data_IF_017044655768
#
_entry.id   IF_017044655768
#
_cell.length_a   1.000
_cell.length_b   1.000
_cell.length_c   1.000
_cell.angle_alpha   90.00
_cell.angle_beta   90.00
_cell.angle_gamma   90.00
#
_symmetry.space_group_name_H-M   'P 1'
#
loop_
_entity.id
_entity.type
_entity.pdbx_description
1 polymer ?
#
# COMPACT_ATOMS: atom_id res chain seq x y z
N UNK A 1 12.03 -13.86 3.45
CA UNK A 1 10.45 -13.73 2.93
C UNK A 1 9.81 -13.34 4.17
N UNK A 2 9.88 -11.75 4.09
CA UNK A 2 8.69 -10.98 4.81
C UNK A 2 8.00 -10.94 4.09
N UNK A 3 6.73 -10.80 4.46
CA UNK A 3 5.37 -10.19 3.85
C UNK A 3 4.76 -8.86 4.20
N UNK A 4 5.20 -7.69 3.60
CA UNK A 4 4.68 -6.56 3.83
C UNK A 4 3.33 -6.52 3.33
N UNK A 5 2.65 -5.02 4.01
CA UNK A 5 1.44 -4.71 3.38
C UNK A 5 1.75 -2.87 2.88
N UNK A 6 1.31 -2.36 2.23
CA UNK A 6 0.94 -1.44 1.35
C UNK A 6 -0.45 -0.84 2.12
N UNK A 7 -0.50 -0.47 3.21
CA UNK A 7 -1.84 0.01 4.00
C UNK A 7 -2.23 1.56 3.23
N UNK A 8 -3.17 1.77 2.98
CA UNK A 8 -3.88 2.63 2.20
C UNK A 8 -5.14 2.77 3.12
N UNK A 9 -5.44 4.55 3.48
CA UNK A 9 -6.39 5.04 4.66
C UNK A 9 -7.43 5.63 3.96
N UNK A 10 -8.21 6.45 4.05
CA UNK A 10 -9.30 7.50 4.34
C UNK A 10 -10.11 7.69 5.18
N UNK A 11 -10.65 8.41 5.54
CA UNK A 11 -11.97 8.90 6.22
C UNK A 11 -13.03 9.43 4.49
N UNK A 12 -14.27 8.56 5.27
CA UNK A 12 -15.34 8.99 4.22
C UNK A 12 -15.15 10.14 3.64
N UNK A 13 -15.35 10.84 4.74
CA UNK A 13 -15.36 12.75 4.39
C UNK A 13 -14.64 12.98 4.12
N UNK A 14 -13.11 12.56 4.00
CA UNK A 14 -12.16 13.35 3.48
C UNK A 14 -12.19 14.10 2.14
N UNK A 15 -12.08 15.21 2.09
CA UNK A 15 -11.99 16.18 0.62
C UNK A 15 -10.81 15.92 0.29
N UNK A 16 -9.52 16.06 0.58
CA UNK A 16 -8.33 15.37 -0.03
C UNK A 16 -8.27 14.34 -0.90
N UNK A 17 -8.04 14.06 -2.12
CA UNK A 17 -7.82 12.83 -2.68
C UNK A 17 -6.61 11.96 -2.58
N UNK A 18 -5.58 12.65 -1.71
CA UNK A 18 -4.36 11.49 -1.69
C UNK A 18 -4.90 10.97 -0.23
N UNK A 19 -4.05 9.84 -0.51
CA UNK A 19 -4.52 8.88 0.53
C UNK A 19 -2.97 8.90 1.57
N UNK A 20 -3.71 8.63 2.81
CA UNK A 20 -2.49 8.06 3.86
C UNK A 20 -2.53 6.34 3.36
N UNK A 21 -0.97 6.65 3.74
CA UNK A 21 -0.48 5.32 3.27
C UNK A 21 0.86 4.92 4.16
N UNK A 22 1.14 3.98 4.17
CA UNK A 22 2.16 3.44 5.51
C UNK A 22 2.27 1.76 5.00
N UNK A 23 3.85 1.85 4.96
CA UNK A 23 3.85 0.23 4.95
C UNK A 23 4.25 -0.38 6.39
N UNK A 24 3.22 -1.85 6.28
CA UNK A 24 3.59 -2.49 7.71
C UNK A 24 4.61 -4.00 7.12
N UNK A 25 5.07 -4.92 8.22
CA UNK A 25 5.73 -5.90 8.28
C UNK A 25 5.29 -6.38 9.73
N UNK A 26 5.28 -7.61 9.91
CA UNK A 26 4.86 -8.71 10.81
C UNK A 26 5.53 -7.89 12.09
N UNK A 27 6.82 -8.03 12.08
CA UNK A 27 8.03 -7.89 12.91
C UNK A 27 7.58 -6.05 13.45
N UNK A 28 7.12 -4.91 12.82
CA UNK A 28 7.11 -3.87 12.59
C UNK A 28 8.02 -3.54 11.40
N UNK A 29 7.40 -2.50 10.37
CA UNK A 29 8.15 -2.47 9.72
C UNK A 29 8.51 -0.76 10.02
N UNK A 30 10.33 -0.94 9.96
CA UNK A 30 11.05 0.59 10.93
C UNK A 30 11.80 0.88 9.21
N UNK A 31 10.99 2.18 8.75
CA UNK A 31 11.57 2.45 7.24
C UNK A 31 13.18 2.85 7.97
N UNK A 32 14.67 2.86 7.01
CA UNK A 32 15.32 3.49 7.27
C UNK A 32 15.89 4.61 7.98
N UNK A 33 16.46 5.06 8.96
CA UNK A 33 16.19 6.05 9.99
C UNK A 33 17.44 7.11 9.32
N UNK A 34 18.45 6.48 8.62
CA UNK A 34 19.73 7.17 8.59
C UNK A 34 20.25 7.15 6.93
N UNK A 35 21.32 7.02 6.10
CA UNK A 35 21.72 6.66 5.16
C UNK A 35 20.88 7.13 3.68
N UNK A 36 21.35 6.92 2.50
CA UNK A 36 21.19 7.19 1.48
C UNK A 36 19.51 7.13 1.44
N UNK A 37 18.88 5.80 1.65
CA UNK A 37 17.50 5.34 2.01
C UNK A 37 17.09 5.71 2.97
N UNK A 38 17.08 6.30 3.65
CA UNK A 38 16.22 6.73 4.93
C UNK A 38 14.96 7.51 4.96
N UNK A 39 14.40 7.17 5.12
CA UNK A 39 12.46 7.13 4.83
C UNK A 39 11.58 6.18 3.59
N UNK A 40 12.81 4.95 3.08
CA UNK A 40 12.01 4.35 2.36
C UNK A 40 11.63 3.34 2.63
N UNK A 41 10.51 2.42 1.74
CA UNK A 41 10.40 1.01 2.07
C UNK A 41 11.24 0.27 1.76
N UNK A 42 11.59 -0.56 2.70
CA UNK A 42 13.13 -1.41 2.57
C UNK A 42 12.56 -3.05 2.33
N UNK A 43 12.69 -3.39 1.33
CA UNK A 43 12.47 -4.95 0.38
C UNK A 43 13.60 -6.15 0.42
N UNK A 44 13.41 -7.34 0.75
CA UNK A 44 14.45 -7.56 0.26
C UNK A 44 13.98 -8.90 -1.23
N UNK A 45 14.94 -9.27 -1.99
CA UNK A 45 14.46 -10.52 -3.11
C UNK A 45 14.08 -11.27 -2.66
N UNK A 46 12.42 -11.90 -2.90
CA UNK A 46 11.94 -13.02 -2.15
C UNK A 46 11.02 -12.24 -1.33
N UNK A 47 10.82 -11.35 -1.45
CA UNK A 47 9.52 -10.29 0.08
C UNK A 47 8.84 -10.60 -0.81
N UNK A 48 7.21 -10.46 -0.70
CA UNK A 48 6.15 -9.90 -1.24
C UNK A 48 5.21 -8.49 -0.62
N UNK A 49 4.64 -8.39 -1.29
CA UNK A 49 3.48 -7.03 -0.81
C UNK A 49 2.11 -7.24 -1.28
N UNK A 50 1.77 -7.08 -0.17
CA UNK A 50 -0.39 -7.07 0.13
C UNK A 50 -0.97 -5.74 -0.17
N UNK A 51 -1.14 -5.20 -0.75
CA UNK A 51 -2.39 -4.06 -0.70
C UNK A 51 -3.48 -3.95 0.38
N UNK A 52 -3.13 -3.57 1.32
CA UNK A 52 -4.58 -2.88 1.82
C UNK A 52 -5.70 -1.39 2.01
N UNK A 53 -6.76 -1.69 1.87
CA UNK A 53 -7.31 -0.62 1.93
C UNK A 53 -8.54 -0.09 3.07
N UNK A 54 -8.22 0.46 3.98
CA UNK A 54 -9.36 1.13 4.90
C UNK A 54 -9.75 2.29 4.95
N UNK A 55 -11.36 2.17 4.72
CA UNK A 55 -12.45 3.26 5.25
C UNK A 55 -12.23 3.56 6.61
N UNK A 56 -12.37 4.60 7.03
CA UNK A 56 -12.90 4.82 8.30
C UNK A 56 -14.24 6.26 8.01
N UNK A 57 -15.11 5.58 8.75
CA UNK A 57 -16.30 6.19 9.05
C UNK A 57 -16.85 6.41 10.41
N UNK A 58 -18.23 7.43 10.77
CA UNK A 58 -18.97 7.56 11.80
C UNK A 58 -19.54 5.88 12.45
N UNK A 59 -19.43 5.39 13.16
CA UNK A 59 -20.34 4.17 13.37
C UNK A 59 -21.47 4.41 13.69
N UNK A 60 -22.18 5.07 13.45
CA UNK A 60 -23.54 5.18 13.29
C UNK A 60 -24.06 5.23 11.57
N UNK A 61 -23.16 5.47 11.27
CA UNK A 61 -23.23 5.48 9.28
C UNK A 61 -23.58 3.45 9.13
N UNK A 62 -24.71 3.26 8.14
CA UNK A 62 -24.21 2.29 7.37
C UNK A 62 -23.19 1.95 6.35
N UNK A 63 -22.08 1.47 6.40
CA UNK A 63 -21.02 1.62 5.69
C UNK A 63 -20.75 0.45 4.78
N UNK A 64 -20.90 0.86 3.41
CA UNK A 64 -19.98 -0.48 2.53
C UNK A 64 -18.82 0.04 1.62
N UNK A 65 -18.31 -0.82 1.23
CA UNK A 65 -16.67 -0.77 0.42
C UNK A 65 -16.52 -1.15 -0.73
N UNK A 66 -16.13 -1.04 -2.10
CA UNK A 66 -16.29 -1.43 -3.08
C UNK A 66 -15.21 -0.98 -3.90
N UNK A 67 -13.59 -2.21 -4.02
CA UNK A 67 -12.39 -1.27 -5.15
C UNK A 67 -13.18 -1.68 -6.23
N UNK A 68 -12.34 -0.75 -7.26
CA UNK A 68 -13.09 -0.94 -8.60
C UNK A 68 -11.73 -0.81 -9.80
N UNK A 69 -10.74 -0.30 -9.05
CA UNK A 69 -9.59 -0.25 -9.86
C UNK A 69 -8.26 0.18 -8.26
N UNK A 70 -7.57 -0.80 -8.45
CA UNK A 70 -6.08 -0.16 -8.15
C UNK A 70 -5.03 -0.40 -8.64
N UNK A 71 -4.06 0.82 -9.17
CA UNK A 71 -3.03 0.81 -9.93
C UNK A 71 -1.97 0.74 -9.02
N UNK A 72 -0.74 0.44 -8.58
CA UNK A 72 0.34 0.86 -8.62
C UNK A 72 1.95 0.94 -9.67
N UNK A 73 2.06 2.23 -9.95
CA UNK A 73 3.24 2.68 -10.61
C UNK A 73 4.37 2.36 -10.39
N UNK A 74 5.22 1.33 -10.60
CA UNK A 74 7.19 1.36 -10.13
C UNK A 74 7.85 2.15 -10.97
N UNK A 75 8.63 2.95 -10.53
CA UNK A 75 10.05 3.72 -11.05
C UNK A 75 10.96 3.73 -11.26
N UNK A 76 11.59 2.78 -11.81
CA UNK A 76 13.63 2.61 -11.04
C UNK A 76 14.00 3.81 -11.11
N UNK A 77 15.00 3.95 -9.99
CA UNK A 77 16.08 5.48 -9.86
C UNK A 77 17.18 5.01 -10.53
N UNK A 78 17.62 6.22 -11.67
CA UNK A 78 18.60 5.91 -12.55
C UNK A 78 19.84 4.89 -12.73
N UNK A 79 20.01 4.56 -11.31
CA UNK A 79 21.89 3.50 -10.76
C UNK A 79 21.44 2.41 -10.84
N UNK A 80 19.99 1.98 -11.51
CA UNK A 80 19.69 0.40 -11.36
C UNK A 80 20.58 0.36 -13.03
N UNK A 81 21.39 -0.49 -12.70
CA UNK A 81 21.83 -1.24 -14.32
C UNK A 81 20.66 -1.76 -15.39
N UNK A 82 20.08 -1.52 -15.42
CA UNK A 82 18.84 -1.14 -17.02
C UNK A 82 18.29 -2.98 -16.77
N UNK A 83 18.50 -3.67 -15.60
CA UNK A 83 17.51 -5.02 -15.64
C UNK A 83 15.74 -4.71 -15.51
N UNK A 84 15.27 -4.58 -14.58
CA UNK A 84 14.58 -4.59 -14.09
C UNK A 84 13.28 -3.29 -14.16
N UNK A 85 12.23 -3.25 -14.93
CA UNK A 85 11.31 -1.87 -15.16
C UNK A 85 10.36 -2.24 -13.81
N UNK A 86 10.36 -2.71 -12.92
CA UNK A 86 9.72 -2.53 -11.92
C UNK A 86 10.59 -4.19 -10.93
N UNK A 87 10.41 -3.62 -9.46
CA UNK A 87 10.54 -4.51 -8.74
C UNK A 87 9.53 -6.24 -8.60
N UNK A 88 8.73 -5.96 -9.18
CA UNK A 88 7.57 -6.92 -9.03
C UNK A 88 7.59 -8.19 -9.61
N UNK A 89 7.40 -9.43 -9.86
CA UNK A 89 6.75 -9.87 -10.99
C UNK A 89 5.77 -9.80 -11.48
N UNK A 90 5.64 -10.02 -13.19
CA UNK A 90 5.13 -9.56 -14.03
C UNK A 90 4.09 -10.84 -13.68
N UNK A 91 3.84 -11.98 -13.19
CA UNK A 91 2.73 -12.91 -12.99
C UNK A 91 1.82 -12.76 -11.94
N UNK A 92 2.56 -11.61 -10.87
CA UNK A 92 1.98 -11.05 -9.96
C UNK A 92 1.68 -9.35 -9.91
N UNK A 93 1.65 -9.03 -11.21
CA UNK A 93 1.80 -7.68 -11.62
C UNK A 93 -0.07 -7.20 -11.32
N UNK A 94 -0.70 -8.09 -12.17
CA UNK A 94 -1.98 -7.82 -12.31
C UNK A 94 -3.32 -8.55 -11.51
N UNK A 95 -3.84 -8.24 -10.65
CA UNK A 95 -4.49 -9.49 -10.16
C UNK A 95 -6.20 -8.77 -10.18
N UNK A 96 -7.02 -9.81 -10.09
CA UNK A 96 -8.65 -9.40 -10.37
C UNK A 96 -8.57 -8.34 -8.70
N UNK A 97 -9.48 -7.45 -8.88
CA UNK A 97 -10.33 -6.29 -7.81
C UNK A 97 -11.48 -7.22 -7.42
N UNK A 98 -11.64 -8.13 -8.25
CA UNK A 98 -12.98 -9.13 -7.70
C UNK A 98 -12.98 -10.10 -6.42
N UNK A 99 -11.52 -10.17 -6.61
CA UNK A 99 -11.02 -11.48 -5.80
C UNK A 99 -10.55 -10.76 -4.53
N UNK A 100 -10.62 -9.62 -4.20
CA UNK A 100 -10.41 -8.66 -2.99
C UNK A 100 -11.65 -9.39 -2.14
N UNK A 101 -10.83 -9.39 -0.67
CA UNK A 101 -11.86 -9.58 0.27
C UNK A 101 -11.80 -8.81 1.48
N UNK A 102 -13.10 -8.09 2.14
CA UNK A 102 -13.46 -7.88 3.55
C UNK A 102 -12.37 -8.22 4.54
N UNK A 103 -11.51 -7.73 5.29
CA UNK A 103 -10.95 -7.67 6.31
C UNK A 103 -11.66 -7.72 7.89
N UNK A 104 -11.67 -8.85 8.64
CA UNK A 104 -12.22 -8.35 10.19
C UNK A 104 -11.17 -7.35 10.27
N UNK A 105 -11.86 -6.08 10.34
CA UNK A 105 -10.75 -5.22 11.52
C UNK A 105 -10.82 -5.16 12.86
N UNK A 106 -10.51 -5.25 13.79
CA UNK A 106 -10.58 -5.01 15.16
C UNK A 106 -10.96 -3.37 15.39
N UNK A 107 -11.96 -2.58 15.33
CA UNK A 107 -12.14 -1.54 15.63
C UNK A 107 -11.05 -0.86 17.47
N UNK A 108 -10.18 -0.18 17.03
CA UNK A 108 -9.30 0.11 18.04
C UNK A 108 -9.69 0.98 19.15
N UNK A 109 -9.48 0.58 20.67
CA UNK A 109 -9.86 1.51 21.10
C UNK A 109 -9.99 3.09 21.03
N UNK A 110 -9.38 3.93 20.50
CA UNK A 110 -9.41 4.74 19.57
C UNK A 110 -10.23 5.23 18.68
N UNK A 111 -10.80 4.31 17.75
CA UNK A 111 -11.80 4.36 17.62
C UNK A 111 -12.93 3.80 17.89
N UNK A 112 -13.34 3.58 18.76
CA UNK A 112 -14.58 3.53 19.80
C UNK A 112 -14.73 4.51 20.73
N UNK A 113 -13.56 5.01 21.06
CA UNK A 113 -13.63 6.32 22.09
C UNK A 113 -14.23 7.83 21.11
N UNK A 114 -13.82 7.43 19.82
CA UNK A 114 -14.28 8.50 18.68
C UNK A 114 -15.33 7.93 18.16
N UNK A 115 -16.34 7.21 18.05
CA UNK A 115 -17.05 6.51 17.51
C UNK A 115 -16.96 6.51 16.19
N UNK A 116 -16.08 5.60 15.66
CA UNK A 116 -16.05 5.66 14.31
C UNK A 116 -15.58 3.72 14.45
N UNK A 117 -15.94 3.56 13.24
CA UNK A 117 -16.03 2.10 12.26
C UNK A 117 -14.70 1.95 11.53
N UNK A 118 -14.21 1.00 10.76
CA UNK A 118 -13.48 0.40 10.09
C UNK A 118 -13.64 -0.86 9.26
N UNK A 119 -13.55 -0.38 7.23
CA UNK A 119 -14.00 -0.95 6.65
C UNK A 119 -12.49 -1.45 5.70
N UNK A 120 -11.55 -2.58 5.89
CA UNK A 120 -10.63 -3.24 5.39
C UNK A 120 -11.24 -4.20 4.48
N UNK A 121 -10.22 -3.72 3.06
CA UNK A 121 -10.27 -4.59 2.13
C UNK A 121 -8.95 -4.95 1.92
N UNK A 122 -8.46 -6.07 1.42
CA UNK A 122 -7.38 -7.00 1.35
C UNK A 122 -7.43 -7.49 -0.22
N UNK A 123 -6.08 -7.42 -0.61
CA UNK A 123 -5.87 -7.79 -1.50
C UNK A 123 -5.46 -9.25 -1.98
N UNK A 124 -6.10 -9.87 -3.12
CA UNK A 124 -6.25 -11.37 -3.32
C UNK A 124 -5.02 -12.11 -3.21
N UNK A 125 -3.57 -11.55 -3.55
CA UNK A 125 -2.58 -12.27 -4.11
C UNK A 125 -1.85 -10.88 -3.62
N UNK A 126 -0.70 -11.46 -3.47
CA UNK A 126 0.69 -10.21 -3.03
C UNK A 126 1.55 -10.53 -4.48
N UNK A 127 2.19 -9.17 -4.60
CA UNK A 127 3.28 -9.09 -5.65
C UNK A 127 4.79 -9.67 -4.93
N UNK A 128 4.99 -10.42 -5.96
CA UNK A 128 6.07 -11.01 -5.45
C UNK A 128 7.55 -9.62 -5.86
N UNK A 129 8.52 -9.55 -5.14
CA UNK A 129 9.87 -8.75 -5.25
C UNK A 129 10.66 -9.69 -5.78
N UNK A 130 11.17 -9.53 -7.12
CA UNK A 130 11.99 -10.06 -7.97
C UNK A 130 13.29 -9.26 -8.18
N UNK A 131 13.18 -7.96 -8.32
CA UNK A 131 14.72 -7.10 -8.18
C UNK A 131 15.59 -7.63 -7.17
N UNK A 132 16.92 -7.83 -7.76
CA UNK A 132 17.77 -8.39 -6.12
C UNK A 132 18.25 -6.86 -5.53
N UNK A 133 18.43 -5.71 -6.23
CA UNK A 133 18.52 -4.45 -5.79
C UNK A 133 18.39 -3.39 -6.15
N UNK A 134 18.40 -1.86 -5.65
CA UNK A 134 17.59 -0.68 -6.54
C UNK A 134 16.68 -0.07 -5.78
N UNK A 135 16.51 1.16 -6.05
CA UNK A 135 16.10 2.41 -5.92
C UNK A 135 14.50 2.72 -6.97
N UNK A 136 13.32 2.34 -6.03
CA UNK A 136 11.76 2.78 -7.06
C UNK A 136 10.97 3.83 -6.19
N UNK A 137 10.19 4.41 -7.23
CA UNK A 137 8.97 5.41 -6.62
C UNK A 137 7.96 4.54 -6.64
N UNK A 138 7.19 4.33 -5.76
CA UNK A 138 5.83 4.28 -5.76
C UNK A 138 4.98 4.99 -5.99
N UNK A 139 4.27 5.16 -6.99
CA UNK A 139 2.54 5.96 -7.03
C UNK A 139 1.69 5.05 -7.91
N UNK A 140 0.73 5.52 -7.36
CA UNK A 140 -0.68 5.32 -7.73
C UNK A 140 -1.96 5.27 -7.89
N UNK A 141 -3.34 4.61 -7.97
CA UNK A 141 -4.27 5.91 -7.85
C UNK A 141 -5.28 4.36 -7.50
N UNK A 142 -6.28 4.74 -6.65
CA UNK A 142 -6.92 4.22 -6.14
C UNK A 142 -8.88 4.41 -6.72
N UNK A 143 -9.64 3.87 -7.01
CA UNK A 143 -11.04 4.12 -7.81
C UNK A 143 -11.30 3.33 -6.49
N UNK A 144 -12.65 3.86 -5.72
CA UNK A 144 -13.75 2.99 -4.92
C UNK A 144 -14.83 3.57 -5.43
N UNK A 145 -16.18 2.28 -4.61
CA UNK A 145 -17.18 2.69 -4.44
C UNK A 145 -17.44 2.90 -3.22
N UNK A 146 -18.32 3.25 -2.71
CA UNK A 146 -18.70 3.78 -1.07
C UNK A 146 -19.80 4.11 -1.35
N UNK A 147 -20.69 3.09 0.15
CA UNK A 147 -22.19 3.18 0.25
C UNK A 147 -22.26 3.74 1.41
N UNK A 148 -23.12 4.86 2.32
CA UNK A 148 -23.05 5.31 3.05
C UNK A 148 -24.64 5.22 3.26
N UNK A 149 -25.13 4.57 4.13
CA UNK A 149 -26.79 5.29 4.49
C UNK A 149 -27.95 4.93 3.69
N UNK A 150 -27.64 3.97 2.44
CA UNK A 150 -27.81 3.46 1.13
C UNK A 150 -27.51 4.49 -0.19
N UNK A 151 -26.64 5.80 -0.01
CA UNK A 151 -26.44 6.33 -0.72
C UNK A 151 -24.93 6.01 -1.61
N UNK A 152 -25.09 5.78 -2.88
CA UNK A 152 -23.86 5.84 -3.71
C UNK A 152 -23.15 6.75 -3.95
N UNK A 153 -21.70 6.45 -3.95
CA UNK A 153 -20.45 7.48 -3.75
C UNK A 153 -19.17 6.84 -4.72
N UNK A 154 -18.71 7.66 -5.62
CA UNK A 154 -17.65 7.20 -6.41
C UNK A 154 -16.43 8.30 -6.19
N UNK A 155 -15.17 7.86 -5.52
CA UNK A 155 -14.44 8.52 -5.38
C UNK A 155 -13.08 7.64 -5.97
N UNK A 156 -12.01 8.47 -6.56
CA UNK A 156 -10.65 8.31 -7.19
C UNK A 156 -9.50 9.12 -6.37
N UNK A 157 -8.43 8.26 -5.46
CA UNK A 157 -7.97 8.73 -4.65
C UNK A 157 -6.31 8.25 -5.23
N UNK A 158 -5.10 9.21 -5.12
CA UNK A 158 -4.11 8.77 -5.27
C UNK A 158 -2.96 8.48 -4.49
N UNK A 159 -1.82 8.28 -4.28
CA UNK A 159 -0.67 7.67 -3.32
C UNK A 159 0.54 7.78 -3.67
N UNK A 160 1.82 7.61 -3.34
CA UNK A 160 3.07 8.49 -4.05
C UNK A 160 4.19 7.86 -2.86
N UNK A 161 3.78 6.59 -2.38
CA UNK A 161 5.35 5.82 -1.30
C UNK A 161 6.74 5.78 -2.21
N UNK A 162 7.41 5.79 -0.90
CA UNK A 162 9.11 5.34 -1.40
C UNK A 162 9.51 4.35 -1.24
N UNK A 163 10.31 3.46 -1.90
CA UNK A 163 10.58 2.15 -1.33
C UNK A 163 12.08 1.65 -2.02
N UNK A 164 13.02 0.99 -1.72
CA UNK A 164 14.25 0.51 -1.63
C UNK A 164 13.98 -1.24 -2.02
N UNK A 165 15.01 -2.05 -2.72
CA UNK A 165 15.57 -2.95 -2.53
C UNK A 165 16.78 -3.76 -2.35
N UNK A 166 17.07 -4.54 -1.72
CA UNK A 166 18.67 -4.61 -1.08
C UNK A 166 19.29 -3.16 -1.04
N UNK A 167 20.77 -3.31 -1.36
CA UNK A 167 21.22 -2.04 -1.02
C UNK A 167 21.07 -0.53 -1.71
N UNK A 168 19.59 -0.72 -2.25
CA UNK A 168 19.07 0.33 -2.40
C UNK A 168 19.45 0.87 -4.22
N UNK A 169 20.50 -0.05 -4.69
CA UNK A 169 21.56 0.49 -5.95
C UNK A 169 22.82 1.26 -5.56
N UNK A 170 23.01 1.57 -4.28
CA UNK A 170 24.54 1.94 -3.85
C UNK A 170 25.29 1.24 -4.35
N UNK A 171 26.30 1.44 -5.08
CA UNK A 171 27.43 1.03 -5.11
C UNK A 171 28.48 1.13 -3.63
N UNK A 172 29.22 -0.41 -2.85
CA UNK A 172 29.08 0.13 -1.43
C UNK A 172 30.23 1.08 -1.52
N UNK A 173 30.03 2.13 -0.40
CA UNK A 173 31.00 2.92 0.12
C UNK A 173 31.69 2.01 1.15
N UNK A 174 33.32 1.47 0.61
CA UNK A 174 34.59 1.29 1.62
C UNK A 174 34.09 1.70 2.82
N UNK A 175 33.90 0.27 3.98
CA UNK A 175 34.10 0.76 5.07
C UNK A 175 35.41 1.62 5.72
#
# INVERSE_FOLDING_TARGET
MTKYTLQLEFDINQITRSLQHNFKAPKGYQAEKYGPLAGTAHFEQGDELDISITATGRAENELSLKVMDCSVVTVGTADLGKLFLSPFAEETAVVSVSDWKPTKNKTTQEDKEADRQRLSIKSASSFAVIAPNGQWRFSGYLSVQIIIDGQTYYRLFYFDPEGSVGNGGGFGWPN
#
